data_IF_795841935327
#
_entry.id   IF_795841935327
#
_cell.length_a   1.000
_cell.length_b   1.000
_cell.length_c   1.000
_cell.angle_alpha   90.00
_cell.angle_beta   90.00
_cell.angle_gamma   90.00
#
_symmetry.space_group_name_H-M   'P 1'
#
loop_
_entity.id
_entity.type
_entity.pdbx_description
1 polymer ?
#
# COMPACT_ATOMS: atom_id res chain seq x y z
N UNK A 1 38.87 0.99 -58.95
CA UNK A 1 39.48 2.16 -58.83
C UNK A 1 39.10 3.10 -58.13
N UNK A 2 39.23 3.65 -56.82
CA UNK A 2 39.18 4.47 -56.10
C UNK A 2 38.95 5.91 -56.02
N UNK A 3 37.80 6.66 -55.61
CA UNK A 3 37.80 8.43 -55.44
C UNK A 3 36.37 8.37 -55.17
N UNK A 4 36.51 8.91 -54.02
CA UNK A 4 37.30 10.18 -53.07
C UNK A 4 35.68 10.12 -51.89
N UNK A 5 36.60 9.44 -51.03
CA UNK A 5 35.53 10.32 -49.87
C UNK A 5 36.38 11.27 -49.05
N UNK A 6 36.16 12.77 -49.71
CA UNK A 6 35.92 13.70 -48.78
C UNK A 6 35.54 15.20 -49.21
N UNK A 7 34.27 15.59 -48.66
CA UNK A 7 33.41 17.07 -49.03
C UNK A 7 32.21 17.18 -48.61
N UNK A 8 31.46 16.67 -47.76
CA UNK A 8 30.26 16.67 -47.55
C UNK A 8 30.37 16.68 -45.70
N UNK A 9 30.74 18.13 -45.41
CA UNK A 9 30.33 18.88 -44.45
C UNK A 9 29.21 19.14 -44.49
N UNK A 10 28.22 19.29 -43.27
CA UNK A 10 28.24 19.40 -42.18
C UNK A 10 26.45 19.41 -41.76
N UNK A 11 25.90 18.14 -42.96
CA UNK A 11 24.33 17.97 -42.57
C UNK A 11 24.23 16.72 -42.43
N UNK A 12 24.94 16.25 -41.26
CA UNK A 12 24.54 15.22 -40.58
C UNK A 12 23.83 15.22 -38.41
N UNK A 13 24.05 16.26 -38.48
CA UNK A 13 23.29 16.78 -36.96
C UNK A 13 22.27 16.50 -36.73
N UNK A 14 21.11 16.33 -38.05
CA UNK A 14 19.87 15.82 -37.76
C UNK A 14 19.56 14.08 -37.60
N UNK A 15 20.62 13.62 -36.89
CA UNK A 15 20.74 12.08 -36.95
C UNK A 15 20.60 12.03 -34.94
N UNK A 16 20.63 12.73 -34.08
CA UNK A 16 20.32 13.02 -33.14
C UNK A 16 18.74 13.00 -32.19
N UNK A 17 17.97 13.55 -33.37
CA UNK A 17 16.45 13.91 -32.46
C UNK A 17 15.40 13.16 -32.38
N UNK A 18 15.75 11.52 -33.13
CA UNK A 18 14.39 10.85 -33.48
C UNK A 18 14.75 9.74 -32.47
N UNK A 19 15.30 9.38 -31.48
CA UNK A 19 15.27 8.35 -30.75
C UNK A 19 14.49 8.51 -29.48
N UNK A 20 13.45 9.08 -28.97
CA UNK A 20 12.78 9.62 -27.93
C UNK A 20 11.53 9.38 -27.90
N UNK A 21 10.67 8.46 -28.74
CA UNK A 21 9.56 8.15 -28.47
C UNK A 21 8.87 6.74 -28.12
N UNK A 22 9.56 5.41 -27.97
CA UNK A 22 8.96 4.45 -27.11
C UNK A 22 9.14 4.02 -26.20
N UNK A 23 8.76 5.29 -25.15
CA UNK A 23 8.21 4.83 -23.28
C UNK A 23 6.59 4.92 -23.85
N UNK A 24 5.83 4.29 -24.22
CA UNK A 24 4.46 4.32 -23.69
C UNK A 24 4.28 3.26 -23.09
N UNK A 25 3.88 3.50 -21.83
CA UNK A 25 2.98 2.67 -20.95
C UNK A 25 3.75 0.70 -20.73
N UNK A 26 3.94 0.76 -19.33
CA UNK A 26 4.05 -0.43 -19.43
C UNK A 26 2.59 -0.60 -18.44
N UNK A 27 1.79 -1.67 -18.87
CA UNK A 27 0.90 -2.63 -18.18
C UNK A 27 -0.04 -1.91 -17.50
N UNK A 28 -1.39 -1.72 -18.86
CA UNK A 28 -2.29 -2.02 -18.10
C UNK A 28 -2.57 -3.50 -18.67
N UNK A 29 -2.28 -4.55 -17.64
CA UNK A 29 -2.75 -5.62 -18.32
C UNK A 29 -4.25 -5.69 -17.96
N UNK A 30 -5.15 -5.81 -19.20
CA UNK A 30 -6.75 -6.04 -19.15
C UNK A 30 -6.81 -7.27 -18.89
N UNK A 31 -6.75 -7.50 -17.78
CA UNK A 31 -6.97 -9.21 -17.30
C UNK A 31 -7.54 -9.66 -15.63
N UNK A 32 -8.22 -10.43 -15.67
CA UNK A 32 -8.82 -10.65 -14.12
C UNK A 32 -7.91 -10.39 -12.96
N UNK A 33 -7.43 -9.42 -12.16
CA UNK A 33 -7.49 -8.44 -10.82
C UNK A 33 -6.75 -9.45 -9.72
N UNK A 34 -6.44 -10.55 -9.86
CA UNK A 34 -6.38 -12.04 -8.89
C UNK A 34 -5.27 -11.06 -8.01
N UNK A 35 -4.50 -10.67 -8.23
CA UNK A 35 -3.07 -10.21 -7.46
C UNK A 35 -3.47 -9.05 -6.46
N UNK A 36 -4.52 -8.48 -6.83
CA UNK A 36 -4.81 -7.04 -5.86
C UNK A 36 -6.13 -7.29 -5.16
N UNK A 37 -7.21 -8.75 -5.65
CA UNK A 37 -7.70 -9.08 -5.00
C UNK A 37 -7.01 -9.83 -3.94
N UNK A 38 -5.71 -11.23 -3.70
CA UNK A 38 -5.41 -11.31 -2.64
C UNK A 38 -4.64 -10.90 -2.06
N UNK A 39 -3.75 -9.59 -2.73
CA UNK A 39 -3.36 -8.36 -1.59
C UNK A 39 -4.32 -7.65 -0.60
N UNK A 40 -5.68 -7.30 -1.08
CA UNK A 40 -6.64 -6.78 0.06
C UNK A 40 -7.17 -7.74 0.95
N UNK A 41 -7.35 -9.07 0.62
CA UNK A 41 -7.32 -10.33 1.45
C UNK A 41 -6.42 -10.43 2.41
N UNK A 42 -5.22 -10.10 2.57
CA UNK A 42 -3.72 -9.98 2.99
C UNK A 42 -3.60 -9.16 3.81
N UNK A 43 -3.92 -7.93 3.31
CA UNK A 43 -4.15 -6.34 4.65
C UNK A 43 -5.43 -6.70 5.31
N UNK A 44 -6.64 -7.33 4.83
CA UNK A 44 -7.84 -7.86 5.88
C UNK A 44 -7.01 -8.54 7.26
N UNK A 45 -6.83 -9.43 6.79
CA UNK A 45 -5.97 -10.55 7.26
C UNK A 45 -4.77 -9.65 8.35
N UNK A 46 -4.18 -8.85 7.95
CA UNK A 46 -3.29 -8.19 8.99
C UNK A 46 -3.64 -7.11 9.71
N UNK A 47 -5.08 -6.32 8.97
CA UNK A 47 -5.22 -5.49 9.93
C UNK A 47 -6.18 -5.82 11.18
N UNK A 48 -7.03 -7.13 10.68
CA UNK A 48 -7.37 -8.02 11.86
C UNK A 48 -6.29 -8.67 13.07
N UNK A 49 -5.23 -9.21 12.42
CA UNK A 49 -3.87 -9.47 14.05
C UNK A 49 -3.77 -8.73 14.50
N UNK A 50 -3.88 -7.37 13.80
CA UNK A 50 -3.08 -5.93 14.62
C UNK A 50 -4.58 -5.68 15.89
N UNK A 51 -5.21 -6.26 15.48
CA UNK A 51 -6.87 -6.28 16.75
C UNK A 51 -7.40 -4.92 15.84
N UNK A 52 -8.03 -4.71 15.33
CA UNK A 52 -8.32 -3.48 14.27
C UNK A 52 -9.93 -3.43 14.21
N UNK A 53 -10.46 -4.89 14.88
CA UNK A 53 -11.91 -5.28 15.01
C UNK A 53 -12.09 -4.51 16.50
N UNK A 54 -11.47 -3.87 17.58
CA UNK A 54 -11.68 -3.28 18.48
C UNK A 54 -11.45 -1.99 18.25
N UNK A 55 -10.24 -1.60 17.86
CA UNK A 55 -9.41 -0.71 17.54
C UNK A 55 -9.21 0.58 16.62
N UNK A 56 -10.59 0.27 15.24
CA UNK A 56 -10.72 0.35 14.00
C UNK A 56 -11.82 0.19 13.47
N UNK A 57 -12.81 -0.42 13.66
CA UNK A 57 -14.22 -1.08 13.43
C UNK A 57 -14.44 -0.64 12.38
N UNK A 58 -14.37 0.99 12.13
CA UNK A 58 -15.38 1.41 10.69
C UNK A 58 -14.46 1.36 9.52
N UNK A 59 -12.92 1.35 9.53
CA UNK A 59 -11.80 1.27 8.50
C UNK A 59 -12.24 -0.23 8.22
N UNK A 60 -11.94 -0.88 9.00
CA UNK A 60 -12.23 -2.31 8.96
C UNK A 60 -13.69 -3.12 7.84
N UNK A 61 -14.54 -2.60 8.53
CA UNK A 61 -15.78 -2.43 7.89
C UNK A 61 -15.32 -1.89 6.49
N UNK A 62 -15.25 -1.24 5.88
CA UNK A 62 -15.10 -0.16 5.02
C UNK A 62 -14.24 -1.18 4.22
N UNK A 63 -13.25 -1.68 4.14
CA UNK A 63 -12.08 -2.36 3.80
C UNK A 63 -12.87 -3.53 3.12
N UNK A 64 -13.49 -4.14 4.42
CA UNK A 64 -14.60 -5.67 4.03
C UNK A 64 -15.29 -5.62 3.28
N UNK A 65 -16.47 -4.60 3.19
CA UNK A 65 -17.20 -4.07 2.32
C UNK A 65 -16.77 -3.95 0.56
N UNK A 66 -16.20 -3.12 0.33
CA UNK A 66 -15.09 -3.16 -0.74
C UNK A 66 -14.35 -4.26 -1.31
N UNK A 67 -13.86 -4.90 -0.51
CA UNK A 67 -13.28 -6.51 -0.89
C UNK A 67 -14.67 -7.32 -1.33
N UNK A 68 -15.84 -7.06 -0.78
CA UNK A 68 -16.89 -8.01 -1.03
C UNK A 68 -17.43 -7.36 -2.30
N UNK A 69 -17.23 -6.23 -2.77
CA UNK A 69 -17.71 -5.07 -4.00
C UNK A 69 -16.76 -5.73 -5.15
N UNK A 70 -15.45 -5.92 -4.91
CA UNK A 70 -14.30 -6.19 -6.00
C UNK A 70 -14.86 -7.63 -6.31
N UNK A 71 -15.14 -8.75 -5.17
CA UNK A 71 -15.56 -10.13 -5.67
C UNK A 71 -16.60 -10.14 -6.36
N UNK A 72 -17.38 -9.53 -6.20
CA UNK A 72 -18.73 -9.04 -6.92
C UNK A 72 -18.55 -8.74 -8.35
N UNK A 73 -17.87 -7.56 -8.40
CA UNK A 73 -17.35 -7.26 -10.09
C UNK A 73 -15.90 -8.39 -10.65
N UNK A 74 -15.15 -8.65 -9.77
CA UNK A 74 -14.79 -9.77 -10.48
C UNK A 74 -15.37 -11.48 -10.73
N UNK A 75 -16.77 -11.72 -10.60
CA UNK A 75 -17.70 -12.48 -11.30
C UNK A 75 -18.54 -12.01 -12.00
N UNK A 76 -18.84 -10.84 -12.10
CA UNK A 76 -18.88 -9.81 -13.29
C UNK A 76 -18.27 -9.95 -14.72
N UNK A 77 -17.31 -10.07 -14.10
CA UNK A 77 -15.45 -9.94 -15.58
C UNK A 77 -15.91 -8.26 -15.67
N UNK A 78 -16.37 -7.58 -14.51
CA UNK A 78 -16.14 -6.24 -14.60
C UNK A 78 -14.34 -5.16 -13.97
N UNK A 79 -13.15 -6.41 -14.39
CA UNK A 79 -11.69 -6.48 -13.96
C UNK A 79 -11.45 -5.02 -13.55
N UNK A 80 -11.51 -3.97 -13.88
CA UNK A 80 -11.26 -2.64 -14.13
C UNK A 80 -11.87 -2.19 -12.47
N UNK A 81 -13.16 -1.95 -12.55
CA UNK A 81 -13.69 -1.74 -10.82
C UNK A 81 -13.25 -2.81 -10.01
N UNK A 82 -13.40 -4.33 -10.58
CA UNK A 82 -12.43 -4.91 -9.40
C UNK A 82 -11.50 -4.50 -8.54
N UNK A 83 -10.33 -4.15 -9.65
CA UNK A 83 -9.00 -4.14 -9.57
C UNK A 83 -8.94 -2.72 -8.56
N UNK A 84 -9.90 -1.64 -8.98
CA UNK A 84 -10.13 -0.32 -8.17
C UNK A 84 -10.34 -0.80 -6.62
N UNK A 85 -11.72 -1.49 -6.48
CA UNK A 85 -12.10 -1.80 -5.57
C UNK A 85 -11.02 -2.23 -4.75
N UNK A 86 -10.47 -3.57 -4.80
CA UNK A 86 -9.41 -4.22 -4.30
C UNK A 86 -8.45 -3.41 -4.23
N UNK A 87 -7.96 -2.38 -4.58
CA UNK A 87 -6.79 -1.67 -4.32
C UNK A 87 -7.37 -0.37 -3.27
N UNK A 88 -8.77 -0.25 -3.20
CA UNK A 88 -9.24 0.69 -2.12
C UNK A 88 -9.25 -0.12 -0.71
N UNK A 89 -9.18 -1.21 -0.92
CA UNK A 89 -9.98 -2.39 0.20
C UNK A 89 -8.67 -2.59 1.19
N UNK A 90 -7.04 -2.96 0.15
CA UNK A 90 -6.49 -2.80 0.64
C UNK A 90 -5.88 -1.74 1.76
N UNK A 91 -6.11 -0.47 0.90
CA UNK A 91 -5.56 0.66 1.40
C UNK A 91 -6.38 0.99 2.83
N UNK A 92 -7.73 0.66 2.68
CA UNK A 92 -8.74 0.61 4.58
C UNK A 92 -8.05 0.11 5.05
N UNK A 93 -8.43 -1.33 4.92
CA UNK A 93 -7.54 -2.58 5.87
C UNK A 93 -5.60 -1.79 6.42
N UNK A 94 -5.37 -1.51 5.33
CA UNK A 94 -3.58 -1.00 6.10
C UNK A 94 -3.80 0.88 6.71
N UNK A 95 -5.11 1.45 7.16
CA UNK A 95 -5.54 2.19 7.44
C UNK A 95 -5.83 1.70 8.59
N UNK A 96 -7.03 0.47 8.90
CA UNK A 96 -7.19 0.01 10.53
C UNK A 96 -6.47 -0.58 11.12
N UNK A 97 -5.50 -1.25 10.35
CA UNK A 97 -4.05 -2.04 10.96
C UNK A 97 -3.18 -1.06 11.05
N UNK A 98 -2.81 0.21 10.99
CA UNK A 98 -2.26 1.32 11.35
C UNK A 98 -2.62 2.39 12.28
N UNK A 99 -4.17 1.94 12.53
CA UNK A 99 -4.84 3.06 13.71
C UNK A 99 -4.95 1.85 15.06
N UNK A 100 -4.99 0.73 14.87
CA UNK A 100 -5.15 -0.70 15.82
C UNK A 100 -3.76 -0.76 16.38
N UNK A 101 -2.58 -0.63 15.31
CA UNK A 101 -1.02 -0.75 15.97
C UNK A 101 -0.94 0.65 17.14
N UNK A 102 -1.32 1.98 16.60
CA UNK A 102 -1.37 2.79 16.99
C UNK A 102 -1.49 2.89 18.90
N UNK A 103 -2.75 2.62 18.49
CA UNK A 103 -3.64 2.51 19.92
C UNK A 103 -2.94 1.61 21.22
N UNK A 104 -2.71 0.30 20.18
CA UNK A 104 -1.90 -0.90 21.30
C UNK A 104 -0.87 0.04 21.80
N UNK A 105 0.35 0.69 20.80
CA UNK A 105 1.17 1.31 21.25
C UNK A 105 1.14 2.57 22.18
N UNK A 106 0.15 3.20 22.38
CA UNK A 106 -0.45 3.96 23.13
C UNK A 106 -0.34 3.56 24.43
N UNK A 107 -1.31 2.47 24.46
CA UNK A 107 -1.75 1.80 25.89
C UNK A 107 -0.24 1.02 26.79
N UNK A 108 0.86 0.17 26.15
CA UNK A 108 2.31 -0.22 26.17
C UNK A 108 2.76 1.08 26.93
N UNK A 109 2.48 2.47 26.10
CA UNK A 109 3.45 3.73 26.84
C UNK A 109 2.32 4.41 28.42
N UNK A 110 1.53 4.27 28.18
CA UNK A 110 0.41 4.39 29.69
C UNK A 110 1.01 3.00 30.50
N UNK A 111 0.76 2.09 30.27
CA UNK A 111 1.28 0.76 31.04
C UNK A 111 2.64 1.01 31.78
N UNK A 112 3.72 0.97 31.07
CA UNK A 112 5.27 1.97 31.05
C UNK A 112 4.81 2.38 32.88
N UNK A 113 4.02 4.17 32.20
CA UNK A 113 4.34 5.31 32.69
C UNK A 113 4.00 4.47 34.40
N UNK A 114 2.60 3.72 34.42
CA UNK A 114 1.73 3.49 35.64
C UNK A 114 2.61 2.48 36.82
N UNK A 115 3.56 1.44 35.39
CA UNK A 115 4.49 0.73 36.27
C UNK A 115 5.66 2.18 37.07
N UNK A 116 6.24 2.52 36.64
CA UNK A 116 7.20 3.62 37.20
C UNK A 116 6.92 5.00 37.90
N UNK A 117 5.30 4.86 37.58
CA UNK A 117 4.57 5.45 39.12
C UNK A 117 4.59 4.86 40.31
N UNK A 118 4.13 3.69 40.70
CA UNK A 118 4.01 1.97 40.81
C UNK A 118 5.77 2.41 41.94
N UNK A 119 6.28 1.86 41.34
CA UNK A 119 7.93 1.64 41.96
C UNK A 119 8.01 2.79 42.63
N UNK A 120 8.35 4.52 42.05
CA UNK A 120 8.05 5.34 42.55
C UNK A 120 7.73 5.70 43.92
N UNK A 121 6.33 5.15 44.27
CA UNK A 121 5.33 4.97 45.59
C UNK A 121 5.59 4.19 46.00
N UNK A 122 6.62 3.10 45.92
CA UNK A 122 7.26 2.04 46.57
C UNK A 122 8.87 2.43 47.61
N UNK A 123 9.37 2.76 46.51
CA UNK A 123 10.74 3.82 47.24
C UNK A 123 10.06 4.79 48.42
N UNK A 124 9.17 5.58 47.99
CA UNK A 124 8.95 6.69 48.59
C UNK A 124 8.26 5.71 50.34
N UNK A 125 7.25 5.18 50.36
CA UNK A 125 6.86 4.44 51.25
C UNK A 125 8.41 3.40 51.87
N UNK A 126 8.62 2.97 51.48
CA UNK A 126 9.80 1.97 52.51
C UNK A 126 10.60 3.22 53.20
N UNK A 127 10.46 2.82 54.86
CA UNK A 127 10.49 3.50 55.99
C UNK A 127 12.23 3.08 55.63
N UNK A 128 12.98 4.62 56.79
CA UNK A 128 14.51 4.51 56.92
C UNK A 128 14.99 3.15 57.43
#
# INVERSE_FOLDING_TARGET
>A
MSLSVSKYRPLTVAASVLAVLFVTGCASKMGPPVAELSSAQSSLSQAESAGARTHAPLELLTAREKLSQAEAAMRSEDFERAKVLAEQAAVDARLAEARARTVRSQRAVTEVQESIETLRGELDRRPK
#
